data_IF_929912758242
#
_entry.id   IF_929912758242
#
_cell.length_a   1.000
_cell.length_b   1.000
_cell.length_c   1.000
_cell.angle_alpha   90.00
_cell.angle_beta   90.00
_cell.angle_gamma   90.00
#
_symmetry.space_group_name_H-M   'P 1'
#
loop_
_entity.id
_entity.type
_entity.pdbx_description
1 polymer ?
#
# COMPACT_ATOMS: atom_id res chain seq x y z
N UNK A 1 -46.72 9.81 -5.28
CA UNK A 1 -47.37 8.64 -4.20
C UNK A 1 -47.71 10.11 -3.35
N UNK A 2 -49.20 10.59 -2.93
CA UNK A 2 -49.55 11.49 -2.19
C UNK A 2 -48.93 11.44 -0.68
N UNK A 3 -48.10 11.99 -0.06
CA UNK A 3 -48.34 12.15 1.12
C UNK A 3 -49.39 12.57 2.12
N UNK A 4 -49.74 12.07 2.97
CA UNK A 4 -51.13 12.29 3.99
C UNK A 4 -50.06 12.94 4.86
N UNK A 5 -51.29 14.13 5.35
CA UNK A 5 -50.62 14.35 6.96
C UNK A 5 -50.26 13.73 8.10
N UNK A 6 -51.30 12.48 8.08
CA UNK A 6 -51.14 10.98 9.21
C UNK A 6 -50.04 10.25 8.88
N UNK A 7 -49.32 10.16 7.40
CA UNK A 7 -48.09 9.68 7.09
C UNK A 7 -47.27 11.19 7.76
N UNK A 8 -47.08 11.72 7.00
CA UNK A 8 -46.04 12.91 7.59
C UNK A 8 -45.91 12.80 9.17
N UNK A 9 -46.75 12.94 10.06
CA UNK A 9 -46.72 12.70 11.27
C UNK A 9 -46.17 11.60 11.86
N UNK A 10 -46.36 10.47 11.37
CA UNK A 10 -46.11 9.14 11.71
C UNK A 10 -44.74 9.13 11.85
N UNK A 11 -44.03 9.19 10.17
CA UNK A 11 -42.50 9.14 10.44
C UNK A 11 -41.99 10.10 10.52
N UNK A 12 -42.19 11.25 10.60
CA UNK A 12 -41.75 12.78 11.66
C UNK A 12 -41.76 12.43 13.25
N UNK A 13 -42.43 11.59 13.70
CA UNK A 13 -42.54 11.05 15.12
C UNK A 13 -41.34 10.16 15.85
N UNK A 14 -42.01 8.90 14.55
CA UNK A 14 -40.86 7.41 14.17
C UNK A 14 -39.14 8.39 14.23
N UNK A 15 -38.85 9.14 13.31
CA UNK A 15 -37.59 9.76 13.26
C UNK A 15 -36.82 10.38 14.26
N UNK A 16 -37.76 11.44 14.85
CA UNK A 16 -37.90 12.22 16.21
C UNK A 16 -37.16 10.68 17.53
N UNK A 17 -37.76 9.98 17.43
CA UNK A 17 -37.97 9.29 18.43
C UNK A 17 -36.74 8.32 18.40
N UNK A 18 -36.23 7.33 16.83
CA UNK A 18 -34.63 7.12 16.22
C UNK A 18 -33.59 7.88 17.02
N UNK A 19 -33.75 9.66 16.64
CA UNK A 19 -32.59 10.30 16.57
C UNK A 19 -32.53 10.90 18.24
N UNK A 20 -33.82 10.86 19.15
CA UNK A 20 -33.51 11.40 20.92
C UNK A 20 -32.75 9.77 20.51
N UNK A 21 -33.06 8.88 20.30
CA UNK A 21 -32.71 7.14 21.02
C UNK A 21 -31.17 7.07 20.98
N UNK A 22 -31.02 7.60 19.89
CA UNK A 22 -29.58 7.66 18.95
C UNK A 22 -28.35 8.68 19.65
N UNK A 23 -29.02 9.89 19.79
CA UNK A 23 -28.29 10.89 20.86
C UNK A 23 -28.23 10.00 22.37
N UNK A 24 -28.98 9.90 22.78
CA UNK A 24 -29.01 9.30 24.30
C UNK A 24 -27.91 7.71 24.19
N UNK A 25 -27.40 7.16 23.20
CA UNK A 25 -26.38 6.15 22.83
C UNK A 25 -25.71 6.86 22.77
N UNK A 26 -25.23 8.00 22.21
CA UNK A 26 -23.56 8.34 22.01
C UNK A 26 -23.60 9.50 22.36
N UNK A 27 -24.09 10.30 23.44
CA UNK A 27 -23.75 11.02 24.31
C UNK A 27 -22.31 11.19 25.04
N UNK A 28 -22.02 11.63 26.15
CA UNK A 28 -20.96 11.22 26.83
C UNK A 28 -21.61 10.46 28.46
N UNK A 29 -21.62 9.08 28.69
CA UNK A 29 -22.08 8.65 29.71
C UNK A 29 -23.08 7.44 29.10
N UNK A 30 -23.53 7.38 27.60
CA UNK A 30 -24.43 6.57 27.48
C UNK A 30 -23.72 5.46 26.53
N UNK A 31 -24.17 3.99 26.31
CA UNK A 31 -23.53 2.55 26.31
C UNK A 31 -22.27 2.79 25.17
N UNK A 32 -22.75 3.43 23.92
CA UNK A 32 -21.81 3.51 22.97
C UNK A 32 -20.80 4.73 23.15
N UNK A 33 -21.17 5.81 23.79
CA UNK A 33 -20.36 6.96 23.88
C UNK A 33 -19.34 6.60 25.22
N UNK A 34 -19.82 5.79 26.58
CA UNK A 34 -18.84 5.04 27.07
C UNK A 34 -17.58 4.19 26.40
N UNK A 35 -18.23 3.67 25.93
CA UNK A 35 -17.12 2.27 24.51
C UNK A 35 -16.56 3.01 23.99
N UNK A 36 -16.39 4.35 23.27
CA UNK A 36 -15.68 5.16 22.96
C UNK A 36 -14.61 5.76 23.55
N UNK A 37 -15.11 6.10 24.84
CA UNK A 37 -14.61 7.13 25.88
C UNK A 37 -13.72 6.10 26.34
N UNK A 38 -13.70 5.26 26.77
CA UNK A 38 -13.11 3.80 27.14
C UNK A 38 -12.43 2.91 26.33
N UNK A 39 -12.01 3.82 24.98
CA UNK A 39 -10.56 3.44 24.05
C UNK A 39 -9.43 4.28 24.67
N UNK A 40 -8.63 3.63 25.54
CA UNK A 40 -7.41 4.60 25.71
C UNK A 40 -6.50 5.50 24.57
N UNK A 41 -6.36 7.19 24.76
CA UNK A 41 -5.63 7.30 24.11
C UNK A 41 -4.49 7.08 23.79
N UNK A 42 -4.94 6.67 22.19
CA UNK A 42 -3.73 5.23 21.68
C UNK A 42 -2.56 5.91 21.79
N UNK A 43 -1.77 6.86 20.90
CA UNK A 43 -0.52 7.13 20.88
C UNK A 43 -0.50 8.70 21.17
N UNK A 44 -1.47 9.43 21.51
CA UNK A 44 -2.17 10.70 21.67
C UNK A 44 -2.23 10.87 20.30
N UNK A 45 -1.88 12.57 20.18
CA UNK A 45 -2.08 13.62 19.31
C UNK A 45 -0.94 13.12 18.09
N UNK A 46 -1.59 13.38 16.92
CA UNK A 46 -0.19 13.59 15.60
C UNK A 46 0.08 15.06 15.85
N UNK A 47 1.60 15.03 15.51
CA UNK A 47 2.05 16.35 15.53
C UNK A 47 2.78 16.47 14.11
N UNK A 48 2.44 17.68 13.24
CA UNK A 48 2.66 17.86 11.68
C UNK A 48 4.34 18.06 11.95
N UNK A 49 4.47 16.85 10.90
CA UNK A 49 5.72 16.59 10.26
C UNK A 49 6.21 18.36 9.81
N UNK A 50 7.12 19.00 9.70
CA UNK A 50 8.08 19.99 9.17
C UNK A 50 8.60 19.74 7.89
N UNK A 51 8.70 18.31 7.14
CA UNK A 51 8.74 17.87 6.28
C UNK A 51 7.56 17.84 5.14
N UNK A 52 5.90 17.07 5.82
CA UNK A 52 5.02 17.13 5.31
C UNK A 52 4.57 16.08 4.80
N UNK A 53 5.40 14.72 5.34
CA UNK A 53 5.55 13.70 4.82
C UNK A 53 4.94 12.51 5.37
N UNK A 54 4.85 12.98 7.29
CA UNK A 54 4.00 11.84 8.04
C UNK A 54 4.08 12.39 9.24
N UNK A 55 2.81 12.76 9.78
CA UNK A 55 2.57 12.99 11.18
C UNK A 55 2.54 12.21 11.81
N UNK A 56 3.13 12.11 12.93
CA UNK A 56 3.70 11.10 13.92
C UNK A 56 3.21 11.75 16.07
N UNK A 57 2.77 10.46 16.69
CA UNK A 57 2.50 10.87 17.60
C UNK A 57 3.79 11.29 18.11
N UNK A 58 3.58 12.38 19.26
CA UNK A 58 5.30 12.23 19.89
C UNK A 58 5.84 11.01 20.60
N UNK A 59 7.24 11.04 20.28
CA UNK A 59 8.33 10.11 20.73
C UNK A 59 8.29 9.08 19.29
N UNK A 60 7.22 8.98 18.27
CA UNK A 60 7.53 8.50 17.24
C UNK A 60 8.41 9.25 16.34
N UNK A 61 9.30 8.07 15.42
CA UNK A 61 10.71 9.11 14.40
C UNK A 61 10.30 7.77 13.32
N UNK A 62 9.77 8.35 11.97
CA UNK A 62 10.40 7.31 10.93
C UNK A 62 11.74 7.58 10.17
N UNK A 63 11.77 6.99 8.97
CA UNK A 63 12.94 7.20 8.25
C UNK A 63 12.34 6.84 6.59
N UNK A 64 13.55 7.56 6.06
CA UNK A 64 12.58 7.50 4.70
C UNK A 64 13.87 6.87 3.68
N UNK A 65 13.65 5.11 3.48
CA UNK A 65 14.85 4.70 2.95
C UNK A 65 14.78 4.35 1.56
N UNK A 66 13.70 4.44 0.68
CA UNK A 66 13.66 4.14 -0.69
C UNK A 66 12.28 4.55 -0.99
N UNK A 67 12.97 5.83 -1.70
CA UNK A 67 11.78 6.53 -2.80
C UNK A 67 11.79 5.90 -4.29
N UNK A 68 10.42 6.02 -5.15
CA UNK A 68 10.31 5.28 -6.53
C UNK A 68 11.74 6.47 -7.44
N UNK A 69 12.05 5.84 -8.19
CA UNK A 69 13.08 6.81 -9.63
C UNK A 69 14.28 6.49 -8.92
N UNK A 70 14.80 5.89 -7.62
CA UNK A 70 16.28 6.27 -6.85
C UNK A 70 16.64 4.67 -8.05
N UNK A 71 18.09 4.73 -7.73
CA UNK A 71 18.93 3.75 -8.23
C UNK A 71 19.25 2.25 -7.28
N UNK A 72 18.43 1.50 -7.42
CA UNK A 72 19.11 0.34 -6.84
C UNK A 72 20.54 -0.16 -7.30
N UNK A 73 20.70 -1.14 -5.88
CA UNK A 73 22.01 -1.47 -6.04
C UNK A 73 22.16 -2.89 -7.35
N UNK A 74 21.45 -3.51 -7.53
CA UNK A 74 21.28 -4.16 -9.28
C UNK A 74 21.58 -2.99 -10.72
N UNK A 75 21.42 -1.50 -10.33
CA UNK A 75 21.40 -0.95 -11.51
C UNK A 75 20.03 -0.66 -12.01
N UNK A 76 18.99 -1.01 -11.55
CA UNK A 76 17.52 -0.78 -12.00
C UNK A 76 17.03 0.27 -11.63
N UNK A 77 16.03 0.76 -11.18
CA UNK A 77 15.53 1.64 -10.82
C UNK A 77 14.33 1.35 -9.42
N UNK A 78 14.24 2.03 -8.15
CA UNK A 78 12.91 1.73 -7.33
C UNK A 78 11.86 2.33 -8.60
N UNK A 79 10.68 1.20 -8.83
CA UNK A 79 9.83 0.95 -9.61
C UNK A 79 8.87 2.49 -8.12
N UNK A 80 7.85 3.05 -9.19
CA UNK A 80 6.63 3.66 -8.06
C UNK A 80 5.87 2.89 -7.23
N UNK A 81 4.52 3.66 -7.02
CA UNK A 81 3.36 3.06 -6.08
C UNK A 81 3.90 1.75 -5.79
N UNK A 82 4.43 1.94 -4.72
CA UNK A 82 4.67 0.98 -3.16
C UNK A 82 2.92 0.59 -3.08
N UNK A 83 3.00 -0.55 -2.69
CA UNK A 83 2.00 -1.28 -1.89
C UNK A 83 2.45 -2.18 -1.31
N UNK A 84 1.45 -3.49 -1.02
CA UNK A 84 1.73 -4.80 -0.19
C UNK A 84 2.68 -5.34 -0.15
N UNK A 85 3.22 -5.50 1.16
CA UNK A 85 4.62 -5.98 1.38
C UNK A 85 4.57 -6.90 2.99
N UNK A 86 5.63 -7.51 2.97
CA UNK A 86 6.45 -8.36 3.66
C UNK A 86 7.38 -8.35 4.26
N UNK A 87 7.81 -8.59 5.87
CA UNK A 87 8.94 -8.55 6.23
C UNK A 87 9.53 -10.38 6.71
N UNK A 88 10.56 -10.48 6.21
CA UNK A 88 11.21 -11.94 6.33
C UNK A 88 12.71 -11.39 7.63
N UNK A 89 12.67 -12.82 8.15
CA UNK A 89 14.09 -12.67 8.28
C UNK A 89 15.19 -13.20 7.37
N UNK A 90 16.10 -11.54 7.73
CA UNK A 90 17.30 -11.82 6.72
C UNK A 90 18.10 -12.56 7.03
N UNK A 91 19.59 -11.99 6.21
CA UNK A 91 21.18 -12.94 6.90
C UNK A 91 21.46 -12.09 7.91
N UNK A 92 22.30 -12.32 8.89
CA UNK A 92 22.98 -11.34 10.12
C UNK A 92 21.96 -10.98 10.67
N UNK A 93 20.53 -11.07 11.19
CA UNK A 93 20.17 -11.03 11.79
C UNK A 93 18.92 -9.67 11.44
N UNK A 94 18.81 -9.18 10.05
CA UNK A 94 18.78 -8.19 9.27
C UNK A 94 16.93 -8.54 8.56
N UNK A 95 16.28 -7.69 8.24
CA UNK A 95 15.16 -7.81 7.94
C UNK A 95 15.09 -7.74 6.16
N UNK A 96 14.58 -8.76 5.66
CA UNK A 96 13.98 -9.09 4.56
C UNK A 96 12.48 -7.94 4.20
N UNK A 97 12.62 -7.30 3.25
CA UNK A 97 11.44 -6.72 3.13
C UNK A 97 11.04 -6.69 1.55
N UNK A 98 10.15 -7.63 0.80
CA UNK A 98 9.25 -7.75 -0.47
C UNK A 98 8.41 -6.76 -0.30
N UNK A 99 8.67 -6.08 -1.27
CA UNK A 99 7.24 -4.75 -1.70
C UNK A 99 6.45 -4.86 -3.27
N UNK A 100 5.83 -4.94 -2.77
CA UNK A 100 4.84 -4.88 -4.65
C UNK A 100 4.56 -3.22 -4.93
N UNK A 101 5.06 -3.32 -6.52
CA UNK A 101 4.64 -1.98 -7.39
C UNK A 101 3.70 -2.28 -7.83
N UNK A 102 2.64 -1.00 -8.14
CA UNK A 102 0.91 -1.55 -8.24
C UNK A 102 1.23 -0.22 -9.53
N UNK A 103 2.05 -0.65 -10.55
CA UNK A 103 1.82 -0.29 -12.12
C UNK A 103 1.40 -1.03 -12.90
N UNK A 104 0.04 -0.23 -13.29
CA UNK A 104 -0.69 -0.70 -14.70
C UNK A 104 0.17 -0.27 -16.10
N UNK A 105 -0.09 -0.99 -17.02
CA UNK A 105 0.13 -1.22 -18.42
C UNK A 105 -0.07 0.33 -19.08
N UNK A 106 -0.78 1.21 -18.46
CA UNK A 106 -0.63 2.56 -19.37
C UNK A 106 0.22 3.40 -18.19
N UNK A 107 0.71 2.76 -16.95
CA UNK A 107 1.77 4.07 -16.91
C UNK A 107 3.00 3.96 -17.56
N UNK A 108 3.35 5.57 -17.12
CA UNK A 108 4.52 5.55 -18.07
C UNK A 108 6.02 4.72 -17.99
N UNK A 109 6.96 4.54 -18.80
CA UNK A 109 7.92 4.13 -18.46
C UNK A 109 9.31 4.57 -17.35
N UNK A 110 8.98 5.97 -17.05
CA UNK A 110 9.32 6.93 -16.11
C UNK A 110 9.05 6.33 -14.53
N UNK A 111 7.58 5.79 -14.17
CA UNK A 111 7.60 4.91 -12.80
C UNK A 111 8.04 4.03 -12.88
N UNK A 112 8.57 3.55 -13.72
CA UNK A 112 8.69 1.90 -13.86
C UNK A 112 10.47 1.66 -13.88
N UNK A 113 10.57 0.25 -13.42
CA UNK A 113 12.51 -0.32 -12.89
C UNK A 113 13.38 0.13 -14.36
N UNK A 114 12.53 0.39 -15.54
CA UNK A 114 13.82 0.24 -16.71
C UNK A 114 14.19 1.33 -17.11
N UNK A 115 13.61 3.02 -16.63
CA UNK A 115 14.14 3.86 -16.75
C UNK A 115 13.24 4.46 -17.86
N UNK A 116 13.45 5.97 -18.22
CA UNK A 116 12.28 6.75 -18.75
C UNK A 116 11.87 6.69 -20.36
N UNK A 117 12.44 5.39 -21.01
CA UNK A 117 12.03 4.83 -22.08
C UNK A 117 12.19 3.69 -22.52
N UNK A 118 12.24 2.83 -20.89
CA UNK A 118 12.53 1.16 -20.82
C UNK A 118 14.42 1.03 -21.35
N UNK A 119 15.13 2.21 -21.17
CA UNK A 119 16.38 1.57 -22.09
C UNK A 119 17.12 0.53 -21.28
N UNK A 120 16.60 0.22 -19.78
CA UNK A 120 17.40 -1.17 -19.47
C UNK A 120 16.75 -2.31 -19.20
N UNK A 121 15.86 -2.76 -19.77
CA UNK A 121 14.80 -3.69 -20.29
C UNK A 121 15.82 -4.75 -20.76
N UNK A 122 16.72 -4.49 -22.01
CA UNK A 122 18.18 -5.01 -22.35
C UNK A 122 19.06 -5.72 -21.41
N UNK A 123 19.23 -5.26 -19.67
CA UNK A 123 20.12 -5.54 -19.30
C UNK A 123 19.39 -6.56 -18.70
N UNK A 124 18.22 -7.26 -18.41
CA UNK A 124 17.60 -8.25 -17.54
C UNK A 124 17.39 -9.49 -18.72
N UNK A 125 17.75 -10.42 -18.46
CA UNK A 125 18.00 -11.74 -19.07
C UNK A 125 16.45 -12.49 -19.15
N UNK A 126 15.95 -12.77 -20.39
CA UNK A 126 14.53 -12.94 -20.76
C UNK A 126 14.12 -14.00 -19.80
N UNK A 127 15.02 -15.17 -19.78
CA UNK A 127 14.74 -16.24 -18.65
C UNK A 127 13.96 -15.60 -17.55
N UNK A 128 14.14 -14.71 -16.75
CA UNK A 128 13.86 -14.24 -15.30
C UNK A 128 12.31 -13.16 -15.43
N UNK A 129 12.30 -12.94 -16.69
CA UNK A 129 10.69 -12.24 -16.95
C UNK A 129 9.45 -13.51 -16.62
N UNK A 130 8.49 -12.71 -16.14
CA UNK A 130 7.33 -14.13 -16.11
C UNK A 130 6.89 -13.69 -17.29
N UNK A 131 6.27 -12.85 -17.72
CA UNK A 131 5.61 -12.54 -18.84
C UNK A 131 6.36 -11.42 -19.56
N UNK A 132 7.19 -11.60 -20.57
CA UNK A 132 7.71 -10.77 -21.73
C UNK A 132 6.88 -9.81 -21.98
N UNK A 133 5.46 -10.20 -22.35
CA UNK A 133 4.47 -9.63 -23.25
C UNK A 133 5.07 -10.18 -24.91
N UNK A 134 3.57 -9.10 -25.94
CA UNK A 134 4.16 -9.63 -26.91
C UNK A 134 4.98 -8.35 -27.81
N UNK A 135 4.85 -6.84 -26.90
CA UNK A 135 5.73 -6.15 -27.78
C UNK A 135 6.97 -6.07 -26.34
N UNK A 136 8.40 -6.03 -27.16
CA UNK A 136 9.61 -6.31 -26.56
C UNK A 136 9.87 -4.59 -25.55
N UNK A 137 9.43 -3.80 -26.78
CA UNK A 137 9.04 -1.92 -26.30
C UNK A 137 8.52 -1.72 -25.12
N UNK A 138 7.33 -2.46 -24.39
CA UNK A 138 6.85 -2.55 -23.52
C UNK A 138 6.02 -3.14 -22.62
N UNK A 139 7.17 -3.38 -22.07
CA UNK A 139 7.20 -4.61 -20.45
C UNK A 139 6.35 -4.09 -19.57
N UNK A 140 5.82 -5.15 -18.74
CA UNK A 140 5.05 -5.32 -17.74
C UNK A 140 6.10 -4.25 -16.34
N UNK A 141 5.32 -3.42 -15.95
CA UNK A 141 6.15 -2.29 -15.03
C UNK A 141 6.38 -2.46 -13.76
N UNK A 142 5.21 -3.51 -13.51
CA UNK A 142 4.85 -3.82 -11.87
C UNK A 142 5.88 -5.02 -11.33
N UNK A 143 5.56 -5.73 -10.27
CA UNK A 143 6.45 -6.43 -9.70
C UNK A 143 6.52 -6.25 -8.71
N UNK A 144 7.77 -6.64 -7.79
CA UNK A 144 8.37 -7.05 -6.57
C UNK A 144 9.96 -6.27 -6.37
N UNK A 145 10.10 -5.12 -5.54
CA UNK A 145 11.53 -5.49 -5.35
C UNK A 145 11.55 -6.00 -3.51
N UNK A 146 13.07 -6.39 -3.55
CA UNK A 146 13.52 -7.03 -2.59
C UNK A 146 14.34 -6.07 -1.58
N UNK A 147 14.03 -5.61 -0.64
CA UNK A 147 14.94 -4.76 0.49
C UNK A 147 15.67 -5.20 1.53
N UNK A 148 17.19 -5.17 1.41
CA UNK A 148 17.82 -5.67 3.31
C UNK A 148 17.30 -4.43 4.06
N UNK A 149 16.90 -4.43 5.31
CA UNK A 149 17.12 -3.16 6.06
C UNK A 149 17.69 -3.49 6.99
N UNK A 150 18.42 -2.93 7.90
CA UNK A 150 19.07 -3.39 9.19
C UNK A 150 18.08 -2.17 9.97
N UNK A 151 17.67 -3.07 11.30
CA UNK A 151 17.14 -2.20 12.42
C UNK A 151 17.20 -2.06 13.22
N UNK A 152 18.57 -2.06 13.23
CA UNK A 152 19.32 -1.59 14.67
C UNK A 152 20.17 -0.08 14.06
N UNK A 153 20.25 -0.39 13.18
CA UNK A 153 20.44 1.03 12.46
C UNK A 153 19.71 1.75 11.55
N UNK A 154 18.46 1.52 11.72
CA UNK A 154 17.52 2.20 10.86
C UNK A 154 17.90 2.59 9.58
N UNK A 155 18.35 1.75 9.07
CA UNK A 155 19.02 2.13 7.25
C UNK A 155 19.09 0.93 6.36
N UNK A 156 18.68 1.37 4.87
CA UNK A 156 18.75 -0.03 3.93
C UNK A 156 20.37 -0.23 3.48
N UNK A 157 20.48 -1.70 3.53
CA UNK A 157 21.68 -2.25 3.19
C UNK A 157 21.91 -2.13 1.80
N UNK A 158 20.71 -2.65 1.09
CA UNK A 158 21.08 -3.27 -0.44
C UNK A 158 19.19 -3.01 -0.71
N UNK A 159 18.60 -2.83 -2.04
CA UNK A 159 17.13 -3.39 -2.81
C UNK A 159 17.72 -3.80 -4.05
N UNK A 160 17.13 -4.36 -4.95
CA UNK A 160 16.87 -4.77 -5.77
C UNK A 160 15.40 -5.65 -6.32
N UNK A 161 15.07 -5.37 -7.45
CA UNK A 161 14.59 -5.86 -8.31
C UNK A 161 13.69 -7.91 -8.15
N UNK A 162 12.55 -8.34 -7.66
CA UNK A 162 12.89 -9.41 -6.99
C UNK A 162 11.31 -10.22 -7.75
N UNK A 163 10.85 -9.35 -8.73
CA UNK A 163 9.89 -10.38 -9.34
C UNK A 163 9.55 -8.63 -10.81
N UNK A 164 9.37 -9.22 -12.02
CA UNK A 164 9.02 -8.52 -12.87
C UNK A 164 8.37 -9.26 -13.93
N UNK A 165 7.69 -8.75 -15.06
CA UNK A 165 6.91 -9.04 -16.41
C UNK A 165 5.14 -9.64 -15.64
N UNK A 166 4.95 -8.60 -14.40
CA UNK A 166 3.34 -8.41 -13.88
C UNK A 166 3.14 -7.40 -13.78
N UNK A 167 1.82 -6.91 -13.70
CA UNK A 167 1.24 -5.97 -13.53
C UNK A 167 0.65 -6.06 -12.40
N UNK A 168 0.47 -4.50 -11.71
CA UNK A 168 -0.55 -3.67 -11.07
C UNK A 168 -0.82 -4.61 -9.44
N UNK A 169 0.44 -4.97 -9.14
CA UNK A 169 1.29 -5.77 -8.07
C UNK A 169 0.39 -4.82 -7.14
N UNK A 170 -0.74 -5.26 -6.37
CA UNK A 170 -1.07 -4.66 -5.43
C UNK A 170 -0.68 -5.41 -3.96
N UNK A 171 -1.55 -5.97 -3.40
CA UNK A 171 -1.49 -6.56 -2.23
C UNK A 171 -0.78 -8.31 -2.19
N UNK A 172 -0.58 -8.99 -1.18
CA UNK A 172 -0.06 -10.39 -1.34
C UNK A 172 -0.26 -10.92 0.40
N UNK A 173 0.51 -12.38 0.56
CA UNK A 173 0.53 -12.84 1.43
C UNK A 173 2.19 -13.62 2.11
N UNK A 174 2.49 -13.33 2.86
CA UNK A 174 3.78 -14.30 3.11
C UNK A 174 3.03 -15.95 3.79
N UNK A 175 3.88 -16.53 2.80
CA UNK A 175 3.44 -18.30 2.87
C UNK A 175 4.20 -19.07 3.93
N UNK A 176 3.94 -19.99 4.71
CA UNK A 176 3.93 -20.88 5.75
C UNK A 176 5.66 -21.06 5.67
N UNK A 177 5.96 -21.39 4.13
CA UNK A 177 7.63 -21.51 3.90
C UNK A 177 8.52 -20.39 3.83
N UNK A 178 7.95 -19.27 4.25
CA UNK A 178 9.16 -18.40 3.77
C UNK A 178 9.17 -17.53 2.41
N UNK A 179 7.99 -17.48 1.64
CA UNK A 179 8.02 -17.31 0.21
C UNK A 179 6.79 -16.02 0.29
N UNK A 180 7.23 -14.96 -0.61
CA UNK A 180 6.39 -14.11 -0.70
C UNK A 180 4.94 -14.38 -2.23
N UNK A 181 3.82 -14.56 -1.93
CA UNK A 181 2.53 -14.30 -3.02
C UNK A 181 2.36 -12.91 -3.07
N UNK A 182 2.35 -12.43 -4.61
CA UNK A 182 2.33 -10.94 -5.19
C UNK A 182 0.94 -11.36 -5.44
N UNK A 183 0.05 -10.48 -5.97
CA UNK A 183 -1.08 -10.36 -6.38
C UNK A 183 -1.37 -8.92 -7.19
N UNK A 184 -1.43 -9.57 -8.79
CA UNK A 184 -2.36 -9.03 -9.48
C UNK A 184 -3.67 -8.26 -9.75
N UNK A 185 -3.72 -7.12 -9.53
CA UNK A 185 -5.27 -6.84 -9.47
C UNK A 185 -5.96 -6.23 -10.69
N UNK A 186 -5.16 -6.37 -11.54
CA UNK A 186 -5.35 -6.19 -13.30
C UNK A 186 -6.66 -7.21 -13.17
N UNK A 187 -7.62 -7.07 -13.86
CA UNK A 187 -8.79 -7.87 -14.77
C UNK A 187 -8.29 -7.75 -16.26
N UNK A 188 -7.75 -7.74 -16.75
CA UNK A 188 -7.45 -7.19 -17.82
C UNK A 188 -7.41 -8.70 -18.48
N UNK A 189 -7.83 -8.49 -19.62
CA UNK A 189 -7.04 -9.81 -20.69
C UNK A 189 -6.81 -9.70 -21.70
N UNK A 190 -6.04 -10.70 -22.37
CA UNK A 190 -5.27 -10.41 -23.17
C UNK A 190 -6.10 -9.85 -24.72
N UNK A 191 -7.42 -9.54 -25.29
CA UNK A 191 -7.88 -9.18 -26.21
C UNK A 191 -8.82 -7.71 -25.77
N UNK A 192 -8.44 -7.03 -24.55
CA UNK A 192 -9.22 -6.32 -24.58
C UNK A 192 -8.36 -5.20 -23.76
#
# INVERSE_FOLDING_TARGET
MTLSRRHFFRAAGAATLGFSGLERLFRPGGPAGRLLAAVPDGFGPLVPDPDGLLDLPEGFRYTVFSRGGQRMDDGFLVPARHDGMAAFPGPGGRTLLVRNHELNARDGPELGPFGPSNELVGRLPARLVFDAGVDPGAPALGGTTTLLFDTGEQRLVEHRLSLTGTLRNCAGGPTPWGSWLSCEESVHTADR
#
